data_IF_791374529725
#
_entry.id   IF_791374529725
#
_cell.length_a   1.000
_cell.length_b   1.000
_cell.length_c   1.000
_cell.angle_alpha   90.00
_cell.angle_beta   90.00
_cell.angle_gamma   90.00
#
_symmetry.space_group_name_H-M   'P 1'
#
loop_
_entity.id
_entity.type
_entity.pdbx_description
1 polymer ?
#
# COMPACT_ATOMS: atom_id res chain seq x y z
N UNK A 1 13.53 29.43 -23.82
CA UNK A 1 12.19 29.55 -24.48
C UNK A 1 11.39 28.61 -24.32
N UNK A 2 10.34 28.21 -24.50
CA UNK A 2 9.31 29.65 -24.10
C UNK A 2 7.81 28.96 -24.06
N UNK A 3 6.75 29.32 -23.68
CA UNK A 3 5.64 28.89 -22.84
C UNK A 3 4.72 27.85 -23.20
N UNK A 4 3.54 27.82 -22.78
CA UNK A 4 2.23 26.84 -22.78
C UNK A 4 1.89 26.90 -23.97
N UNK A 5 0.35 25.60 -24.03
CA UNK A 5 -0.85 25.54 -23.72
C UNK A 5 -1.41 24.64 -23.71
N UNK A 6 -2.45 24.06 -22.57
CA UNK A 6 -3.07 22.68 -22.25
C UNK A 6 -4.50 23.30 -22.97
N UNK A 7 -5.10 22.66 -24.02
CA UNK A 7 -6.75 23.25 -24.07
C UNK A 7 -7.15 21.31 -23.65
N UNK A 8 -7.64 21.69 -22.97
CA UNK A 8 -8.77 20.07 -22.56
C UNK A 8 -10.33 20.89 -22.97
N UNK A 9 -10.75 20.30 -24.48
CA UNK A 9 -12.14 20.04 -24.55
C UNK A 9 -13.14 18.97 -23.62
N UNK A 10 -14.07 19.54 -23.06
CA UNK A 10 -14.76 18.47 -22.17
C UNK A 10 -15.35 17.91 -23.49
N UNK A 11 -15.59 16.89 -23.12
CA UNK A 11 -16.96 15.85 -23.62
C UNK A 11 -17.67 15.03 -22.46
N UNK A 12 -19.27 14.91 -22.16
CA UNK A 12 -19.57 14.36 -21.19
C UNK A 12 -19.72 12.91 -21.27
N UNK A 13 -20.10 12.52 -19.68
CA UNK A 13 -20.63 11.24 -19.58
C UNK A 13 -20.81 10.15 -20.10
N UNK A 14 -19.83 8.99 -19.06
CA UNK A 14 -21.04 7.93 -19.14
C UNK A 14 -20.05 7.02 -18.08
N UNK A 15 -20.50 6.44 -16.91
CA UNK A 15 -20.37 5.41 -16.48
C UNK A 15 -20.11 5.71 -15.01
N UNK A 16 -20.69 4.82 -13.99
CA UNK A 16 -20.74 5.09 -12.62
C UNK A 16 -19.08 4.96 -11.99
N UNK A 17 -18.55 5.94 -11.14
CA UNK A 17 -17.15 5.89 -10.24
C UNK A 17 -17.49 7.10 -9.29
N UNK A 18 -17.13 6.82 -7.80
CA UNK A 18 -17.22 7.86 -6.67
C UNK A 18 -16.41 9.06 -6.98
N UNK A 19 -17.81 10.07 -7.74
CA UNK A 19 -17.24 11.44 -8.49
C UNK A 19 -16.65 11.94 -6.80
N UNK A 20 -15.56 11.69 -6.13
CA UNK A 20 -14.84 13.03 -5.17
C UNK A 20 -15.44 14.85 -5.38
N UNK A 21 -16.25 14.89 -4.51
CA UNK A 21 -17.16 16.12 -4.94
C UNK A 21 -15.97 17.25 -4.05
N UNK A 22 -14.59 17.88 -4.74
CA UNK A 22 -13.79 18.32 -4.31
C UNK A 22 -14.81 19.76 -3.72
N UNK A 23 -14.78 19.83 -2.69
CA UNK A 23 -15.53 21.29 -2.15
C UNK A 23 -14.68 22.42 -2.13
N UNK A 24 -14.89 22.93 -3.59
CA UNK A 24 -13.97 24.31 -4.05
C UNK A 24 -14.92 25.40 -3.42
N UNK A 25 -14.51 25.26 -1.80
CA UNK A 25 -15.27 26.57 -1.23
C UNK A 25 -14.26 27.25 -0.41
N UNK A 26 -12.92 27.27 -1.14
CA UNK A 26 -12.07 27.95 -0.07
C UNK A 26 -12.90 29.30 0.49
N UNK A 27 -12.86 28.90 1.79
CA UNK A 27 -13.04 29.92 3.37
C UNK A 27 -12.56 30.85 3.11
N UNK A 28 -12.84 32.26 2.63
CA UNK A 28 -12.74 33.54 2.17
C UNK A 28 -12.93 34.04 3.56
N UNK A 29 -12.15 33.57 4.73
CA UNK A 29 -12.05 34.30 5.74
C UNK A 29 -10.25 34.49 5.59
N UNK A 30 -10.37 36.23 5.32
CA UNK A 30 -9.33 36.81 5.31
C UNK A 30 -8.77 36.78 7.01
N UNK A 31 -7.41 36.61 6.93
CA UNK A 31 -6.97 36.39 8.02
C UNK A 31 -7.26 37.37 9.02
N UNK A 32 -7.84 37.70 10.35
CA UNK A 32 -8.03 38.98 10.98
C UNK A 32 -6.70 39.18 11.32
N UNK A 33 -5.49 38.79 11.31
CA UNK A 33 -4.17 39.29 11.56
C UNK A 33 -3.78 40.37 10.10
N UNK A 34 -4.01 39.37 8.86
CA UNK A 34 -3.70 40.16 7.89
C UNK A 34 -4.92 41.30 7.22
N UNK A 35 -6.03 41.76 8.46
CA UNK A 35 -6.65 43.20 7.90
C UNK A 35 -6.08 43.92 8.82
N UNK A 36 -5.82 43.39 10.33
CA UNK A 36 -5.37 44.23 11.23
C UNK A 36 -3.81 44.80 11.11
N UNK A 37 -2.65 44.11 9.69
CA UNK A 37 -1.58 44.97 9.40
C UNK A 37 -1.32 45.65 8.32
N UNK A 38 -3.17 45.12 7.34
CA UNK A 38 -3.13 46.15 6.30
C UNK A 38 -3.92 47.97 7.24
N UNK A 39 -4.52 47.49 8.20
CA UNK A 39 -5.15 48.79 8.74
C UNK A 39 -3.81 49.70 9.75
N UNK A 40 -2.53 49.24 9.99
CA UNK A 40 -1.57 49.59 10.59
C UNK A 40 -0.48 50.81 10.13
N UNK A 41 -1.62 51.84 9.94
CA UNK A 41 -0.66 53.48 9.41
C UNK A 41 0.75 53.58 10.33
N UNK A 42 1.74 53.44 9.84
CA UNK A 42 2.58 53.79 10.28
C UNK A 42 3.38 55.70 10.65
N UNK A 43 2.87 55.77 11.92
CA UNK A 43 2.45 57.31 12.40
C UNK A 43 3.74 57.84 12.41
N UNK A 44 3.74 58.93 11.66
CA UNK A 44 4.70 60.26 11.36
C UNK A 44 5.53 60.27 12.72
N UNK A 45 6.67 60.91 12.45
CA UNK A 45 8.26 60.46 13.55
C UNK A 45 6.93 61.75 14.08
N UNK A 46 6.48 61.77 15.54
CA UNK A 46 6.02 62.71 16.69
C UNK A 46 7.11 63.32 16.99
N UNK A 47 8.10 63.72 16.44
CA UNK A 47 9.36 64.79 16.92
C UNK A 47 9.25 66.16 15.64
N UNK A 48 8.37 66.67 15.76
CA UNK A 48 8.30 67.81 15.32
C UNK A 48 8.44 69.14 16.33
N UNK A 49 8.57 69.25 17.64
CA UNK A 49 9.52 70.27 18.04
C UNK A 49 10.43 69.52 19.12
N UNK A 50 11.10 70.30 19.64
CA UNK A 50 12.83 70.00 20.55
C UNK A 50 11.87 69.73 21.99
N UNK A 51 12.23 68.98 22.66
CA UNK A 51 11.40 68.43 23.82
C UNK A 51 11.96 69.75 24.88
N UNK A 52 10.86 69.86 26.21
CA UNK A 52 11.70 70.68 27.16
C UNK A 52 12.54 69.97 27.98
N UNK A 53 13.01 71.00 28.39
CA UNK A 53 14.62 69.97 28.85
C UNK A 53 14.16 69.71 30.52
N UNK A 54 13.14 69.19 30.73
CA UNK A 54 13.37 68.54 32.35
C UNK A 54 12.51 67.57 32.49
N UNK A 55 12.75 66.51 32.05
CA UNK A 55 11.88 65.00 31.49
C UNK A 55 13.26 64.09 31.07
N UNK A 56 14.36 64.43 31.39
CA UNK A 56 15.65 63.47 31.06
C UNK A 56 15.36 62.24 32.25
N UNK A 57 15.31 61.09 31.85
CA UNK A 57 14.76 59.52 32.32
C UNK A 57 16.41 59.24 32.44
N UNK A 58 16.73 59.02 34.01
CA UNK A 58 18.27 58.74 34.66
C UNK A 58 18.60 57.77 33.43
N UNK A 59 19.60 57.56 32.80
CA UNK A 59 20.42 56.70 31.50
C UNK A 59 20.42 55.62 32.51
N UNK A 60 20.44 55.52 33.80
CA UNK A 60 21.39 54.06 34.71
C UNK A 60 19.74 53.41 34.63
N UNK A 61 18.93 53.63 35.06
CA UNK A 61 17.48 53.41 35.15
C UNK A 61 17.24 52.45 33.71
N UNK A 62 17.34 53.50 32.65
CA UNK A 62 16.73 52.69 31.17
C UNK A 62 18.12 51.78 30.58
N UNK A 63 19.43 51.80 31.42
CA UNK A 63 20.30 50.31 31.24
C UNK A 63 19.85 49.69 32.19
N UNK A 64 19.77 49.18 33.34
CA UNK A 64 19.01 48.69 34.04
C UNK A 64 17.88 47.93 33.25
N UNK A 65 16.91 48.47 32.62
CA UNK A 65 15.38 48.38 32.08
C UNK A 65 15.88 47.12 30.82
N UNK A 66 16.80 47.91 30.28
CA UNK A 66 17.76 46.75 29.40
C UNK A 66 18.47 45.67 29.64
N UNK A 67 18.73 45.88 30.68
CA UNK A 67 19.45 44.30 31.31
C UNK A 67 18.29 43.35 31.44
N UNK A 68 17.79 43.86 32.25
CA UNK A 68 16.32 42.97 32.80
C UNK A 68 15.99 42.30 31.74
N UNK A 69 15.23 43.06 30.76
CA UNK A 69 14.74 43.05 29.35
C UNK A 69 15.52 41.91 28.50
N UNK A 70 16.81 42.46 28.18
CA UNK A 70 17.97 41.08 27.60
C UNK A 70 17.66 39.74 28.37
N UNK A 71 17.83 39.79 29.64
CA UNK A 71 17.89 38.36 30.07
C UNK A 71 16.49 37.72 30.31
N UNK A 72 15.69 38.27 29.83
CA UNK A 72 13.82 38.02 29.95
C UNK A 72 13.61 37.89 28.51
N UNK A 73 14.70 38.00 27.42
CA UNK A 73 14.60 37.35 26.15
C UNK A 73 15.49 36.26 25.71
N UNK A 74 16.40 36.24 26.79
CA UNK A 74 17.37 35.45 26.16
C UNK A 74 17.04 33.58 27.09
N UNK A 75 16.06 34.47 27.83
CA UNK A 75 15.44 33.29 29.16
C UNK A 75 14.48 32.73 28.14
N UNK A 76 13.79 33.47 27.43
CA UNK A 76 12.43 33.04 26.70
C UNK A 76 13.10 32.70 25.65
N UNK A 77 13.97 32.75 24.55
CA UNK A 77 14.55 32.02 23.69
C UNK A 77 15.40 30.61 23.86
N UNK A 78 15.57 30.73 25.59
CA UNK A 78 16.10 29.28 25.51
C UNK A 78 15.17 28.58 25.47
N UNK A 79 13.65 28.51 26.51
CA UNK A 79 12.88 27.95 26.87
C UNK A 79 11.99 27.30 25.41
N UNK A 80 11.97 28.42 24.37
CA UNK A 80 11.56 28.22 22.73
C UNK A 80 12.43 27.14 22.50
N UNK A 81 13.68 26.96 22.41
CA UNK A 81 14.85 25.96 21.91
C UNK A 81 14.71 25.18 22.26
N UNK A 82 14.38 24.89 23.91
CA UNK A 82 14.69 23.57 24.64
C UNK A 82 12.87 22.47 24.32
N UNK A 83 11.99 23.47 24.13
CA UNK A 83 11.01 23.19 23.77
C UNK A 83 11.05 22.27 22.24
N UNK A 84 11.35 23.13 21.10
CA UNK A 84 11.32 22.77 19.57
C UNK A 84 12.09 21.66 19.43
N UNK A 85 13.28 21.41 20.40
CA UNK A 85 14.17 20.03 20.89
C UNK A 85 13.37 18.87 21.30
N UNK A 86 12.25 19.04 22.05
CA UNK A 86 11.88 18.26 22.84
C UNK A 86 10.94 17.76 21.45
N UNK A 87 10.27 18.97 20.75
CA UNK A 87 9.22 18.10 19.81
C UNK A 87 10.00 17.71 18.70
N UNK A 88 10.92 17.93 18.72
CA UNK A 88 11.44 17.59 17.23
C UNK A 88 11.82 15.76 17.54
N UNK A 89 12.29 15.62 18.52
CA UNK A 89 12.91 14.27 19.07
C UNK A 89 11.49 13.12 19.51
N UNK A 90 10.41 14.10 19.74
CA UNK A 90 9.04 12.92 19.77
C UNK A 90 8.93 13.16 18.27
N UNK A 91 8.79 13.74 17.42
CA UNK A 91 8.84 13.93 16.00
C UNK A 91 9.21 12.72 15.03
N UNK A 92 10.26 12.59 15.53
CA UNK A 92 11.38 11.54 14.84
C UNK A 92 11.02 10.17 15.83
N UNK A 93 10.62 10.32 16.93
CA UNK A 93 10.07 8.88 17.50
C UNK A 93 8.95 8.54 16.94
N UNK A 94 7.95 9.32 16.29
CA UNK A 94 6.75 9.24 15.93
C UNK A 94 6.69 8.40 14.47
N UNK A 95 7.59 9.02 13.60
CA UNK A 95 7.93 8.71 12.14
C UNK A 95 8.48 7.35 12.46
N UNK A 96 9.52 7.08 13.33
CA UNK A 96 10.31 5.81 13.43
C UNK A 96 9.24 4.24 13.34
N UNK A 97 8.46 5.04 14.23
CA UNK A 97 6.91 3.86 14.89
C UNK A 97 6.10 4.09 13.66
N UNK A 98 5.51 5.01 12.93
CA UNK A 98 4.92 4.99 11.63
C UNK A 98 5.63 4.06 10.53
N UNK A 99 6.74 4.19 10.40
CA UNK A 99 7.62 3.43 9.45
C UNK A 99 7.82 1.91 9.82
N UNK A 100 7.51 1.43 11.12
CA UNK A 100 7.37 0.43 11.66
C UNK A 100 6.54 -0.34 11.52
N UNK A 101 5.07 0.61 11.25
CA UNK A 101 4.03 -0.15 11.99
C UNK A 101 3.54 -0.04 10.48
N UNK A 102 3.95 0.66 9.39
CA UNK A 102 3.24 0.34 8.30
C UNK A 102 4.44 -1.05 7.43
N UNK A 103 5.48 -1.39 7.69
CA UNK A 103 5.96 -2.51 7.52
C UNK A 103 5.95 -3.64 7.80
N UNK A 104 5.29 -3.71 9.47
CA UNK A 104 4.53 -5.24 9.70
C UNK A 104 3.04 -5.10 8.93
N UNK A 105 2.83 -4.24 8.81
CA UNK A 105 0.97 -4.25 8.07
C UNK A 105 1.39 -4.87 6.54
N UNK A 106 2.47 -4.49 5.79
CA UNK A 106 2.77 -4.60 4.79
C UNK A 106 3.12 -6.21 4.62
N UNK A 107 4.16 -6.84 5.68
CA UNK A 107 4.26 -7.97 5.62
C UNK A 107 3.41 -8.95 6.19
N UNK A 108 2.30 -8.49 6.94
CA UNK A 108 1.14 -9.33 7.59
C UNK A 108 -0.22 -9.64 5.95
N UNK A 109 -0.28 -8.48 5.28
CA UNK A 109 -0.92 -8.48 4.01
C UNK A 109 -0.12 -9.43 3.22
N UNK A 110 1.02 -9.62 2.75
CA UNK A 110 1.91 -10.58 1.83
C UNK A 110 1.87 -11.93 2.39
N UNK A 111 1.87 -12.17 3.81
CA UNK A 111 1.63 -13.68 3.94
C UNK A 111 0.20 -13.84 4.42
N UNK A 112 -0.56 -13.22 4.74
CA UNK A 112 -1.94 -13.31 4.14
C UNK A 112 -2.70 -13.76 2.77
N UNK A 113 -1.66 -12.96 2.08
CA UNK A 113 -2.08 -13.28 0.16
C UNK A 113 -1.43 -14.64 0.15
N UNK A 114 -0.27 -15.00 0.71
CA UNK A 114 0.37 -16.12 0.69
C UNK A 114 -0.52 -17.25 0.82
N UNK A 115 -1.20 -17.22 2.12
CA UNK A 115 -2.20 -18.71 3.06
C UNK A 115 -3.15 -18.21 1.90
N UNK A 116 -3.78 -17.24 1.50
CA UNK A 116 -5.54 -17.29 0.46
C UNK A 116 -4.85 -18.36 -0.51
N UNK A 117 -3.47 -17.66 -1.50
CA UNK A 117 -3.27 -18.47 -2.52
C UNK A 117 -3.06 -20.10 -2.13
N UNK A 118 -2.55 -20.46 -1.21
CA UNK A 118 -2.31 -21.59 -0.94
C UNK A 118 -3.63 -22.55 -0.59
N UNK A 119 -4.59 -21.67 0.43
CA UNK A 119 -5.82 -22.15 0.75
C UNK A 119 -6.76 -22.67 -0.79
N UNK A 120 -6.53 -21.53 -1.86
CA UNK A 120 -7.45 -21.51 -3.19
C UNK A 120 -7.25 -23.17 -3.86
N UNK A 121 -5.51 -23.39 -3.80
CA UNK A 121 -5.34 -24.39 -4.21
C UNK A 121 -5.65 -25.50 -3.65
N UNK A 122 -5.78 -25.74 -2.60
CA UNK A 122 -6.41 -26.80 -1.73
C UNK A 122 -7.88 -27.22 -1.88
N UNK A 123 -8.55 -25.91 -3.13
CA UNK A 123 -10.29 -26.23 -3.18
C UNK A 123 -9.76 -27.03 -4.64
N UNK A 124 -9.14 -26.84 -5.38
CA UNK A 124 -8.48 -27.35 -6.69
C UNK A 124 -8.41 -29.07 -6.10
N UNK A 125 -7.22 -29.38 -5.34
CA UNK A 125 -7.44 -30.85 -5.18
C UNK A 125 -8.14 -31.47 -4.66
N UNK A 126 -8.95 -30.69 -3.59
CA UNK A 126 -10.23 -31.34 -3.47
C UNK A 126 -11.30 -31.82 -4.16
N UNK A 127 -11.39 -30.94 -5.44
CA UNK A 127 -12.07 -31.25 -6.71
C UNK A 127 -11.94 -32.71 -7.22
N UNK A 128 -10.30 -33.19 -7.70
CA UNK A 128 -9.71 -34.01 -8.08
C UNK A 128 -9.77 -35.39 -7.63
N UNK A 129 -9.67 -34.98 -6.10
CA UNK A 129 -9.71 -35.80 -5.23
C UNK A 129 -11.39 -36.63 -5.36
N UNK A 130 -11.81 -35.89 -5.42
CA UNK A 130 -13.81 -36.31 -5.63
C UNK A 130 -13.74 -36.92 -7.24
N UNK A 131 -13.47 -36.17 -8.15
CA UNK A 131 -13.54 -36.86 -9.68
C UNK A 131 -13.02 -38.52 -9.45
N UNK A 132 -11.89 -37.88 -9.13
CA UNK A 132 -10.66 -39.64 -8.47
C UNK A 132 -11.76 -40.64 -7.95
N UNK A 133 -11.77 -40.17 -6.67
CA UNK A 133 -13.15 -41.12 -5.90
C UNK A 133 -14.48 -41.53 -6.48
N UNK A 134 -15.16 -41.03 -7.62
CA UNK A 134 -15.83 -41.28 -8.13
C UNK A 134 -15.73 -42.34 -9.42
N UNK A 135 -14.88 -42.30 -10.32
CA UNK A 135 -14.08 -43.24 -10.78
C UNK A 135 -13.72 -44.28 -10.09
N UNK A 136 -12.96 -44.16 -9.59
CA UNK A 136 -12.66 -45.53 -8.67
C UNK A 136 -14.13 -46.03 -8.08
N UNK A 137 -15.03 -45.56 -7.65
CA UNK A 137 -16.07 -46.18 -7.45
C UNK A 137 -16.91 -47.13 -8.75
N UNK A 138 -16.95 -46.13 -9.37
CA UNK A 138 -17.42 -46.81 -11.09
C UNK A 138 -16.80 -48.00 -11.77
N UNK A 139 -15.44 -47.83 -11.38
CA UNK A 139 -14.31 -49.25 -11.35
C UNK A 139 -15.04 -50.40 -10.63
N UNK A 140 -15.11 -50.29 -9.24
CA UNK A 140 -15.52 -50.79 -8.50
C UNK A 140 -16.98 -51.57 -8.35
N UNK A 141 -17.53 -50.81 -9.36
CA UNK A 141 -18.73 -51.65 -9.34
C UNK A 141 -18.63 -52.47 -10.46
N UNK A 142 -18.15 -51.71 -11.63
CA UNK A 142 -17.74 -52.34 -12.92
C UNK A 142 -17.53 -54.10 -12.56
N UNK A 143 -16.62 -53.84 -11.36
CA UNK A 143 -15.98 -55.15 -11.33
C UNK A 143 -16.34 -55.97 -10.34
N UNK A 144 -17.61 -55.81 -9.68
CA UNK A 144 -18.32 -56.15 -8.93
C UNK A 144 -19.46 -56.82 -9.69
N UNK A 145 -20.03 -55.94 -10.98
CA UNK A 145 -20.84 -56.45 -11.77
C UNK A 145 -20.38 -57.45 -12.63
N UNK A 146 -19.10 -57.60 -12.86
CA UNK A 146 -18.30 -58.44 -13.80
C UNK A 146 -18.38 -59.99 -13.02
N UNK A 147 -17.91 -59.53 -11.48
CA UNK A 147 -18.27 -60.74 -10.65
C UNK A 147 -18.95 -61.24 -10.76
N UNK A 148 -20.14 -60.64 -10.38
CA UNK A 148 -21.67 -61.17 -10.66
C UNK A 148 -22.42 -61.92 -11.80
N UNK A 149 -21.47 -61.33 -13.01
CA UNK A 149 -22.23 -61.93 -14.45
C UNK A 149 -21.18 -63.29 -14.50
N UNK A 150 -20.05 -63.30 -13.96
CA UNK A 150 -18.68 -64.71 -13.80
C UNK A 150 -20.10 -65.64 -13.12
N UNK A 151 -20.09 -65.01 -12.24
CA UNK A 151 -20.62 -66.41 -10.89
C UNK A 151 -22.12 -66.76 -11.89
N UNK A 152 -22.81 -65.99 -12.55
CA UNK A 152 -24.39 -66.25 -12.62
C UNK A 152 -24.16 -66.57 -14.25
N UNK A 153 -23.30 -66.89 -15.25
CA UNK A 153 -23.28 -66.91 -16.63
C UNK A 153 -22.32 -68.03 -17.34
N UNK A 154 -21.41 -67.63 -16.20
CA UNK A 154 -19.94 -68.28 -16.17
C UNK A 154 -18.64 -67.67 -16.88
N UNK A 155 -17.41 -67.89 -17.39
CA UNK A 155 -16.59 -66.87 -17.82
C UNK A 155 -17.13 -66.78 -19.35
N UNK A 156 -17.35 -67.92 -19.62
CA UNK A 156 -17.65 -67.52 -21.18
C UNK A 156 -18.09 -66.88 -22.02
N UNK A 157 -19.33 -66.37 -21.07
CA UNK A 157 -20.06 -64.95 -21.90
C UNK A 157 -19.23 -63.69 -22.41
N UNK A 158 -17.91 -63.64 -21.27
CA UNK A 158 -16.96 -62.69 -21.79
C UNK A 158 -16.38 -62.93 -22.98
N UNK A 159 -16.42 -64.23 -23.34
CA UNK A 159 -15.51 -64.45 -24.78
C UNK A 159 -15.65 -63.60 -26.22
N UNK A 160 -17.20 -63.00 -26.22
CA UNK A 160 -17.53 -62.62 -26.75
C UNK A 160 -17.51 -61.10 -26.85
N UNK A 161 -17.03 -60.68 -25.87
CA UNK A 161 -17.26 -59.04 -25.56
C UNK A 161 -15.58 -58.89 -25.82
N UNK A 162 -14.58 -59.29 -25.21
CA UNK A 162 -13.03 -59.05 -25.75
C UNK A 162 -12.98 -59.31 -26.94
N UNK A 163 -12.62 -58.28 -27.48
CA UNK A 163 -11.88 -58.17 -28.46
C UNK A 163 -10.24 -58.09 -28.52
N UNK A 164 -9.31 -59.56 -28.80
CA UNK A 164 -7.81 -59.70 -28.47
C UNK A 164 -7.08 -58.44 -28.78
N UNK A 165 -6.43 -57.63 -28.22
CA UNK A 165 -5.59 -56.97 -28.30
C UNK A 165 -4.66 -57.15 -29.35
N UNK A 166 -4.10 -56.65 -30.77
CA UNK A 166 -4.05 -57.24 -31.79
C UNK A 166 -2.52 -56.17 -31.66
N UNK A 167 -1.11 -56.78 -31.20
CA UNK A 167 0.01 -56.20 -30.97
C UNK A 167 -0.32 -55.54 -32.47
N UNK A 168 0.06 -54.56 -32.68
CA UNK A 168 0.44 -54.33 -33.82
C UNK A 168 2.25 -54.23 -34.49
N UNK A 169 2.46 -54.89 -35.51
CA UNK A 169 4.25 -55.08 -35.59
C UNK A 169 4.92 -53.86 -35.63
N UNK A 170 6.30 -54.57 -34.90
CA UNK A 170 7.49 -53.43 -34.50
C UNK A 170 7.93 -53.00 -35.69
N UNK A 171 7.22 -52.29 -36.81
CA UNK A 171 7.72 -51.35 -37.47
C UNK A 171 6.99 -49.82 -37.77
N UNK A 172 8.11 -48.45 -37.25
CA UNK A 172 8.19 -47.60 -37.26
C UNK A 172 8.27 -46.78 -36.58
N UNK A 173 10.03 -46.72 -35.98
CA UNK A 173 9.87 -45.59 -34.91
C UNK A 173 9.65 -44.73 -35.87
N UNK A 174 9.01 -43.35 -34.73
CA UNK A 174 9.25 -41.95 -35.54
C UNK A 174 8.93 -41.18 -33.63
N UNK A 175 10.78 -41.28 -33.33
CA UNK A 175 10.52 -40.43 -32.25
C UNK A 175 11.28 -38.85 -32.83
N UNK A 176 9.89 -38.77 -31.67
CA UNK A 176 9.55 -36.89 -32.02
C UNK A 176 8.79 -36.50 -30.58
N UNK A 177 8.98 -36.21 -29.73
CA UNK A 177 9.07 -34.90 -28.37
C UNK A 177 9.45 -34.78 -27.88
N UNK A 178 10.76 -34.13 -27.95
CA UNK A 178 11.54 -33.24 -26.36
C UNK A 178 10.70 -33.71 -24.96
N UNK A 179 11.33 -33.77 -24.29
CA UNK A 179 11.19 -33.71 -23.06
C UNK A 179 11.44 -32.07 -22.21
N UNK A 180 11.24 -31.18 -21.72
CA UNK A 180 11.43 -30.47 -21.26
C UNK A 180 10.10 -30.05 -19.62
N UNK A 181 11.55 -30.97 -19.06
CA UNK A 181 10.81 -30.21 -17.12
C UNK A 181 11.79 -29.08 -17.01
N UNK A 182 10.95 -27.97 -17.32
CA UNK A 182 11.22 -26.49 -16.45
C UNK A 182 10.92 -26.31 -15.08
N UNK A 183 12.42 -26.74 -13.89
CA UNK A 183 12.40 -26.61 -12.88
C UNK A 183 12.70 -25.39 -12.53
N UNK A 184 11.82 -24.67 -12.11
CA UNK A 184 11.81 -22.72 -11.98
C UNK A 184 12.62 -22.86 -10.27
N UNK A 185 13.64 -23.04 -10.04
CA UNK A 185 14.29 -22.32 -8.83
C UNK A 185 14.81 -20.98 -8.50
N UNK A 186 14.50 -20.14 -8.32
CA UNK A 186 15.17 -18.56 -7.53
C UNK A 186 15.88 -18.30 -8.16
N UNK A 187 16.63 -16.84 -8.68
CA UNK A 187 17.39 -16.37 -8.10
C UNK A 187 16.89 -14.37 -7.44
N UNK A 188 16.79 -14.47 -6.39
CA UNK A 188 16.49 -12.76 -5.54
C UNK A 188 17.67 -12.09 -5.94
N UNK A 189 17.48 -11.09 -6.84
CA UNK A 189 18.30 -10.09 -7.07
C UNK A 189 18.06 -8.85 -5.86
N UNK A 190 19.13 -8.90 -4.89
CA UNK A 190 18.99 -7.50 -4.10
C UNK A 190 19.87 -6.59 -4.88
N UNK A 191 19.19 -5.46 -5.42
CA UNK A 191 19.68 -3.98 -5.72
C UNK A 191 19.94 -3.04 -4.44
N UNK A 192 21.38 -3.20 -4.48
CA UNK A 192 21.65 -1.96 -3.45
C UNK A 192 21.97 -1.00 -4.39
N UNK A 193 21.54 0.20 -4.27
CA UNK A 193 21.58 1.58 -4.42
C UNK A 193 20.99 2.44 -4.11
#
# INVERSE_FOLDING_TARGET
MGASDSTILGAQEKGGGDVISTISQRSERVDPVLENLKSLAVSRPILKSAPPRENTVDPQILAELFSIYREWQDSKAQEITNRQEDIENKIEVADALASKLVQRFNHSVSAMRTTSHHLSQVHGLQVEFGELKGRLTEVINNCDTLCKRINAEGPQSLRSTVTPFTLAPPDLVSMNTTTTLSSEHEEIRVITR
#
